data_IF_727574408752
#
_entry.id   IF_727574408752
#
_cell.length_a   1.000
_cell.length_b   1.000
_cell.length_c   1.000
_cell.angle_alpha   90.00
_cell.angle_beta   90.00
_cell.angle_gamma   90.00
#
_symmetry.space_group_name_H-M   'P 1'
#
loop_
_entity.id
_entity.type
_entity.pdbx_description
1 polymer ?
#
# COMPACT_ATOMS: atom_id res chain seq x y z
N UNK A 1 -58.30 -27.62 20.53
CA UNK A 1 -56.74 -27.69 20.02
C UNK A 1 -56.60 -26.68 19.25
N UNK A 2 -56.17 -25.45 19.74
CA UNK A 2 -55.83 -24.20 18.21
C UNK A 2 -54.14 -24.86 17.56
N UNK A 3 -54.29 -24.71 16.01
CA UNK A 3 -53.12 -25.01 15.59
C UNK A 3 -52.06 -24.19 15.60
N UNK A 4 -50.92 -24.63 15.91
CA UNK A 4 -49.25 -23.94 15.99
C UNK A 4 -49.36 -23.03 14.82
N UNK A 5 -49.18 -21.64 15.05
CA UNK A 5 -48.77 -20.69 14.29
C UNK A 5 -47.22 -20.28 14.61
N UNK A 6 -46.95 -20.86 13.24
CA UNK A 6 -45.74 -20.75 12.14
C UNK A 6 -45.64 -19.20 12.40
N UNK A 7 -44.46 -19.04 13.04
CA UNK A 7 -43.93 -17.41 13.05
C UNK A 7 -43.14 -17.40 11.92
N UNK A 8 -43.58 -16.63 11.23
CA UNK A 8 -42.77 -16.39 10.07
C UNK A 8 -41.60 -15.22 10.44
N UNK A 9 -40.55 -15.70 10.58
CA UNK A 9 -39.50 -14.78 10.93
C UNK A 9 -39.51 -13.68 9.94
N UNK A 10 -39.35 -12.29 9.76
CA UNK A 10 -39.07 -11.71 8.30
C UNK A 10 -37.43 -12.01 7.34
N UNK A 11 -37.71 -12.86 7.02
CA UNK A 11 -36.30 -13.36 5.70
C UNK A 11 -36.61 -11.45 5.24
N UNK A 12 -35.61 -10.85 5.42
CA UNK A 12 -36.06 -9.17 4.84
C UNK A 12 -34.58 -8.42 5.85
N UNK A 13 -33.91 -8.27 7.10
CA UNK A 13 -33.04 -7.96 7.24
C UNK A 13 -32.18 -8.12 6.39
N UNK A 14 -31.51 -7.72 5.31
CA UNK A 14 -30.86 -7.81 4.23
C UNK A 14 -29.95 -6.37 4.87
N UNK A 15 -29.34 -7.26 5.89
CA UNK A 15 -27.75 -6.06 6.68
C UNK A 15 -27.12 -5.97 5.57
N UNK A 16 -27.33 -4.62 4.66
CA UNK A 16 -26.54 -3.50 4.07
C UNK A 16 -25.53 -3.74 4.79
N UNK A 17 -24.69 -4.20 4.25
CA UNK A 17 -23.18 -4.33 5.24
C UNK A 17 -22.64 -2.88 4.51
N UNK A 18 -22.65 -2.00 5.87
CA UNK A 18 -22.19 -0.40 5.76
C UNK A 18 -21.03 -0.73 5.10
N UNK A 19 -21.09 -0.08 3.43
CA UNK A 19 -19.74 -0.23 2.75
C UNK A 19 -18.44 0.60 3.64
N UNK A 20 -17.35 0.04 3.74
CA UNK A 20 -16.57 0.30 4.49
C UNK A 20 -16.06 1.98 4.33
N UNK A 21 -16.04 3.08 5.61
CA UNK A 21 -16.39 4.34 5.97
C UNK A 21 -15.81 5.00 4.50
N UNK A 22 -16.42 5.63 3.98
CA UNK A 22 -16.02 6.44 2.56
C UNK A 22 -14.34 7.61 3.60
N UNK A 23 -13.70 7.78 4.29
CA UNK A 23 -13.23 8.08 4.80
C UNK A 23 -11.72 7.95 4.58
N UNK A 24 -11.65 6.31 5.10
CA UNK A 24 -10.81 5.43 4.61
C UNK A 24 -10.37 5.54 2.95
N UNK A 25 -10.96 5.29 2.30
CA UNK A 25 -10.94 5.23 0.86
C UNK A 25 -10.22 6.67 0.26
N UNK A 26 -11.01 7.54 0.93
CA UNK A 26 -10.37 9.05 0.72
C UNK A 26 -8.93 9.26 1.49
N UNK A 27 -8.27 8.77 2.25
CA UNK A 27 -7.28 8.80 3.08
C UNK A 27 -6.08 7.75 2.20
N UNK A 28 -6.37 6.70 1.90
CA UNK A 28 -5.61 5.80 0.61
C UNK A 28 -5.38 6.63 -0.74
N UNK A 29 -6.68 7.26 -1.08
CA UNK A 29 -6.45 8.00 -2.52
C UNK A 29 -5.81 8.76 -2.64
N UNK A 30 -5.26 10.21 -0.96
CA UNK A 30 -4.67 11.13 -1.05
C UNK A 30 -3.11 10.26 -0.54
N UNK A 31 -3.37 9.77 0.24
CA UNK A 31 -1.66 8.95 0.25
C UNK A 31 -0.73 8.87 -1.19
N UNK A 32 -1.86 7.64 -1.77
CA UNK A 32 -1.51 6.99 -3.44
C UNK A 32 -0.94 8.25 -4.54
N UNK A 33 -2.02 9.48 -4.24
CA UNK A 33 -1.59 10.90 -5.20
C UNK A 33 0.18 11.09 -4.34
N UNK A 34 0.16 11.57 -3.13
CA UNK A 34 1.21 12.04 -2.73
C UNK A 34 2.44 11.34 -3.27
N UNK A 35 2.31 9.83 -3.34
CA UNK A 35 3.37 8.74 -3.28
C UNK A 35 3.59 9.11 -4.94
N UNK A 36 2.57 8.89 -5.97
CA UNK A 36 2.78 9.52 -7.02
C UNK A 36 4.04 10.74 -7.35
N UNK A 37 3.46 11.90 -6.86
CA UNK A 37 3.65 12.96 -6.92
C UNK A 37 5.32 13.06 -6.36
N UNK A 38 5.66 12.70 -5.06
CA UNK A 38 7.11 12.29 -5.02
C UNK A 38 7.70 11.67 -5.31
N UNK A 39 7.43 10.06 -6.48
CA UNK A 39 7.97 9.32 -7.06
C UNK A 39 8.28 10.22 -8.74
N UNK A 40 7.75 11.02 -8.79
CA UNK A 40 7.82 11.97 -10.06
C UNK A 40 8.94 12.66 -9.83
N UNK A 41 8.83 13.29 -8.83
CA UNK A 41 9.93 14.28 -8.16
C UNK A 41 11.48 13.40 -7.99
N UNK A 42 11.27 12.20 -7.63
CA UNK A 42 12.02 11.96 -7.27
C UNK A 42 12.67 11.06 -8.44
N UNK A 43 12.38 10.74 -9.75
CA UNK A 43 12.62 10.08 -10.79
C UNK A 43 12.70 11.77 -11.35
N UNK A 44 12.58 12.44 -11.55
CA UNK A 44 13.17 13.64 -11.90
C UNK A 44 15.12 14.28 -11.80
N UNK A 45 14.39 14.34 -9.69
CA UNK A 45 16.00 14.60 -9.35
C UNK A 45 17.15 13.51 -9.72
N UNK A 46 16.48 12.68 -10.13
CA UNK A 46 17.27 10.97 -10.06
C UNK A 46 17.77 10.99 -11.40
N UNK A 47 17.52 11.78 -12.66
CA UNK A 47 17.75 11.57 -14.02
C UNK A 47 18.89 12.91 -14.31
N UNK A 48 18.82 13.67 -13.63
CA UNK A 48 19.91 14.59 -13.16
C UNK A 48 21.16 14.31 -12.68
N UNK A 49 21.13 12.98 -12.01
CA UNK A 49 22.31 12.75 -11.48
C UNK A 49 22.73 11.06 -11.99
N UNK A 50 22.11 10.82 -12.44
CA UNK A 50 22.38 9.75 -13.53
C UNK A 50 23.75 9.89 -13.80
N UNK A 51 24.45 10.67 -14.28
CA UNK A 51 25.87 11.28 -14.53
C UNK A 51 27.17 11.33 -14.01
N UNK A 52 26.44 11.14 -12.26
CA UNK A 52 28.11 11.21 -11.33
C UNK A 52 28.42 10.09 -10.75
N UNK A 53 27.58 9.73 -10.11
CA UNK A 53 27.36 8.87 -9.33
C UNK A 53 26.25 7.60 -9.14
N UNK A 54 26.04 6.62 -10.18
CA UNK A 54 24.63 6.07 -10.01
C UNK A 54 24.58 4.83 -9.09
N UNK A 55 24.03 4.80 -7.65
CA UNK A 55 23.33 4.11 -7.08
C UNK A 55 22.08 4.03 -7.96
N UNK A 56 22.05 3.21 -8.78
CA UNK A 56 20.88 2.90 -9.62
C UNK A 56 20.22 2.13 -8.36
N UNK A 57 20.49 1.95 -7.31
CA UNK A 57 19.68 0.75 -6.24
C UNK A 57 18.27 2.02 -6.11
N UNK A 58 18.51 3.34 -5.77
CA UNK A 58 17.42 4.16 -5.60
C UNK A 58 16.22 4.42 -6.96
N UNK A 59 16.46 4.64 -7.85
CA UNK A 59 15.77 4.75 -9.32
C UNK A 59 15.05 3.49 -9.63
N UNK A 60 15.89 2.21 -8.98
CA UNK A 60 15.08 1.31 -9.31
C UNK A 60 14.08 0.57 -8.53
N UNK A 61 13.97 0.93 -6.89
CA UNK A 61 13.57 1.13 -6.03
C UNK A 61 12.23 1.51 -5.89
N UNK A 62 12.24 3.05 -6.65
CA UNK A 62 11.24 4.09 -7.05
C UNK A 62 10.64 3.32 -8.59
N UNK A 63 10.88 2.94 -9.53
CA UNK A 63 10.17 1.91 -10.11
C UNK A 63 9.81 1.10 -9.86
N UNK A 64 10.03 0.14 -8.82
CA UNK A 64 9.02 -0.69 -8.41
C UNK A 64 8.11 -0.48 -7.45
N UNK A 65 8.30 0.85 -6.35
CA UNK A 65 7.27 1.46 -5.97
C UNK A 65 5.82 2.25 -6.77
N UNK A 66 6.92 3.07 -8.16
CA UNK A 66 5.69 3.66 -8.78
C UNK A 66 4.56 2.33 -9.32
N UNK A 67 4.93 1.37 -10.57
CA UNK A 67 4.35 -0.05 -10.55
C UNK A 67 3.40 0.02 -9.55
N UNK A 68 3.87 -0.47 -8.49
CA UNK A 68 3.05 -1.04 -6.94
C UNK A 68 1.73 -0.66 -7.51
N UNK A 69 2.20 0.96 -7.04
CA UNK A 69 0.84 2.29 -7.30
C UNK A 69 0.05 2.21 -7.89
N UNK A 70 0.44 2.13 -9.21
CA UNK A 70 -0.49 2.43 -10.23
C UNK A 70 -1.23 1.25 -10.52
N UNK A 71 -0.40 0.04 -10.07
CA UNK A 71 -1.48 -1.61 -10.27
C UNK A 71 -2.66 -1.80 -9.09
N UNK A 72 -2.16 -0.73 -7.89
CA UNK A 72 -3.37 -0.32 -7.30
C UNK A 72 -4.12 0.36 -7.52
N UNK A 73 -4.06 1.74 -8.07
CA UNK A 73 -5.21 2.09 -8.61
C UNK A 73 -5.67 2.20 -9.63
N UNK A 74 -4.89 1.28 -10.25
CA UNK A 74 -5.66 0.60 -11.33
C UNK A 74 -6.64 -0.79 -11.21
N UNK A 75 -6.80 -1.56 -10.67
CA UNK A 75 -7.42 -2.70 -9.15
C UNK A 75 -8.09 -1.97 -8.67
N UNK A 76 -8.02 -0.73 -7.49
CA UNK A 76 -9.50 0.21 -7.19
C UNK A 76 -10.09 0.80 -8.28
N UNK A 77 -9.49 1.37 -9.27
CA UNK A 77 -10.64 1.83 -10.21
C UNK A 77 -11.46 0.87 -11.26
N UNK A 78 -10.68 -0.14 -11.41
CA UNK A 78 -11.66 -0.81 -11.78
C UNK A 78 -12.55 -1.87 -10.77
N UNK A 79 -12.40 -1.81 -9.82
CA UNK A 79 -13.60 -1.88 -8.36
C UNK A 79 -14.98 -1.02 -8.25
N UNK A 80 -13.70 0.22 -8.76
CA UNK A 80 -15.23 1.39 -8.37
C UNK A 80 -16.21 1.43 -9.82
N UNK A 81 -15.59 0.71 -10.95
CA UNK A 81 -16.79 0.54 -11.98
C UNK A 81 -17.32 -0.65 -12.22
N UNK A 82 -16.67 -1.63 -11.19
CA UNK A 82 -18.01 -2.94 -11.09
C UNK A 82 -18.96 -2.46 -10.44
N UNK A 83 -20.10 -2.95 -10.76
CA UNK A 83 -21.75 -2.46 -10.51
C UNK A 83 -21.20 -3.93 -8.89
N UNK A 84 -22.57 -3.54 -8.01
CA UNK A 84 -22.61 -4.05 -6.60
C UNK A 84 -22.48 -5.42 -6.67
N UNK A 85 -23.18 -6.11 -7.75
CA UNK A 85 -23.34 -7.06 -7.66
C UNK A 85 -22.36 -7.95 -8.18
N UNK A 86 -21.03 -7.38 -9.15
CA UNK A 86 -20.17 -8.36 -9.22
C UNK A 86 -19.01 -8.09 -7.67
N UNK A 87 -19.14 -6.99 -7.10
CA UNK A 87 -18.37 -7.04 -5.71
C UNK A 87 -19.18 -7.71 -4.36
N UNK A 88 -20.31 -8.18 -4.98
CA UNK A 88 -20.64 -9.34 -3.78
C UNK A 88 -19.74 -10.52 -3.59
N UNK A 89 -19.51 -10.52 -2.37
CA UNK A 89 -18.65 -11.27 -2.12
C UNK A 89 -17.06 -12.05 -2.35
N UNK A 90 -16.35 -10.37 -3.00
CA UNK A 90 -15.50 -10.10 -3.34
C UNK A 90 -14.49 -9.05 -1.93
N UNK A 91 -13.32 -9.32 -1.31
CA UNK A 91 -12.68 -8.09 -0.83
C UNK A 91 -11.69 -7.12 -2.07
N UNK A 92 -12.21 -6.30 -1.42
CA UNK A 92 -11.55 -4.62 -2.10
C UNK A 92 -9.82 -5.27 -2.31
N UNK A 93 -9.06 -4.68 -3.25
CA UNK A 93 -8.01 -5.08 -3.59
C UNK A 93 -6.82 -4.63 -3.08
N UNK A 94 -7.35 -3.49 -2.06
CA UNK A 94 -6.26 -3.38 -1.24
C UNK A 94 -5.87 -4.39 0.13
N UNK A 95 -7.16 -5.19 0.44
CA UNK A 95 -7.11 -6.27 1.52
C UNK A 95 -7.08 -7.31 1.20
N UNK A 96 -6.41 -7.48 -0.20
CA UNK A 96 -6.15 -8.92 -1.12
C UNK A 96 -4.80 -9.00 0.34
N UNK A 97 -3.88 -10.37 0.27
CA UNK A 97 -3.42 -11.32 0.92
C UNK A 97 -1.98 -10.54 -0.43
N UNK A 98 -1.96 -10.62 -1.53
CA UNK A 98 -0.92 -10.57 -2.42
C UNK A 98 -0.29 -9.18 -2.64
N UNK A 99 -1.29 -7.77 -2.27
CA UNK A 99 -1.31 -6.46 -2.06
C UNK A 99 -0.72 -6.73 -1.23
N UNK A 100 -0.66 -6.60 0.23
CA UNK A 100 0.05 -6.75 1.50
C UNK A 100 0.86 -7.45 1.92
N UNK A 101 1.77 -8.73 1.22
CA UNK A 101 2.51 -9.30 0.75
C UNK A 101 3.69 -8.29 0.05
N UNK A 102 3.03 -7.92 -0.90
CA UNK A 102 3.96 -7.14 -1.79
C UNK A 102 4.54 -6.04 -1.63
N UNK A 103 3.39 -4.99 -0.38
CA UNK A 103 3.69 -3.49 0.28
C UNK A 103 4.64 -4.10 1.02
N UNK A 104 5.20 -4.85 1.80
CA UNK A 104 5.79 -5.20 2.86
C UNK A 104 7.09 -6.00 2.24
N UNK A 105 7.43 -6.17 0.77
CA UNK A 105 8.11 -6.79 0.29
C UNK A 105 9.34 -5.51 -0.08
N UNK A 106 8.43 -4.52 -0.79
CA UNK A 106 8.90 -3.10 -1.34
C UNK A 106 9.53 -2.39 0.05
N UNK A 107 8.62 -2.21 1.17
CA UNK A 107 9.15 -1.78 2.28
C UNK A 107 10.42 -2.49 2.82
N UNK A 108 11.14 -3.56 2.95
CA UNK A 108 12.01 -3.76 3.14
C UNK A 108 12.87 -3.78 2.20
N UNK A 109 12.72 -3.60 0.46
CA UNK A 109 13.64 -3.59 -0.58
C UNK A 109 13.90 -1.94 0.07
N UNK A 110 13.29 -1.03 0.38
CA UNK A 110 13.73 0.49 0.87
C UNK A 110 14.56 0.34 2.57
N UNK A 111 14.49 -0.51 3.40
CA UNK A 111 15.39 -0.19 3.90
C UNK A 111 16.74 -0.92 3.69
N UNK A 112 16.51 -1.84 2.92
CA UNK A 112 17.85 -2.52 2.70
C UNK A 112 18.60 -1.42 1.67
N UNK A 113 18.20 -0.22 0.68
CA UNK A 113 18.65 0.91 -0.04
C UNK A 113 18.84 2.12 1.00
N UNK A 114 18.23 1.98 1.97
CA UNK A 114 18.73 3.54 2.82
C UNK A 114 19.53 2.84 3.57
N UNK A 115 19.96 1.25 3.87
CA UNK A 115 20.98 1.45 4.73
C UNK A 115 22.11 0.70 4.21
N UNK A 116 22.36 0.52 2.77
CA UNK A 116 23.57 0.53 1.88
C UNK A 116 23.71 2.07 1.64
N UNK A 117 22.76 2.93 1.15
CA UNK A 117 23.12 4.32 0.84
C UNK A 117 24.02 5.28 2.40
N UNK A 118 23.41 4.73 3.68
CA UNK A 118 23.73 5.44 4.65
C UNK A 118 24.89 5.01 5.16
N UNK A 119 25.56 3.26 4.81
CA UNK A 119 27.11 2.85 4.81
C UNK A 119 27.44 3.50 3.68
N UNK A 120 27.39 3.70 2.91
CA UNK A 120 27.58 4.21 2.02
C UNK A 120 28.59 5.86 2.20
N UNK A 121 27.72 6.71 2.60
CA UNK A 121 27.80 8.13 2.92
C UNK A 121 29.01 7.59 3.97
N UNK A 122 28.71 7.36 5.16
CA UNK A 122 29.58 7.30 6.42
C UNK A 122 30.55 7.05 5.82
N UNK A 123 30.89 5.64 5.04
CA UNK A 123 32.12 4.79 4.74
C UNK A 123 32.92 6.21 4.20
N UNK A 124 32.45 6.85 2.85
CA UNK A 124 33.15 7.95 2.03
C UNK A 124 33.18 8.89 2.94
N UNK A 125 32.28 10.09 3.61
CA UNK A 125 32.19 10.79 4.21
C UNK A 125 33.40 10.96 5.10
N UNK A 126 33.91 9.74 5.35
CA UNK A 126 35.22 9.53 6.75
C UNK A 126 36.50 9.89 6.06
N UNK A 127 36.67 9.22 4.42
CA UNK A 127 38.04 9.05 3.77
C UNK A 127 38.80 10.68 3.25
N UNK A 128 37.50 11.46 3.33
CA UNK A 128 38.45 12.91 3.53
C UNK A 128 38.61 13.30 1.83
N UNK A 129 38.79 12.75 1.01
CA UNK A 129 39.28 13.23 -0.49
C UNK A 129 38.17 13.27 -1.28
N UNK A 130 36.77 12.98 -0.46
CA UNK A 130 35.86 13.20 -1.86
C UNK A 130 35.27 14.33 -1.79
N UNK A 131 35.03 15.14 -2.88
CA UNK A 131 34.03 16.27 -3.23
C UNK A 131 32.71 16.98 -1.61
N UNK A 132 32.25 17.80 -1.13
CA UNK A 132 31.74 18.22 -0.67
C UNK A 132 30.58 17.89 -0.98
N UNK A 133 29.61 18.46 -2.32
CA UNK A 133 28.75 18.43 -3.26
C UNK A 133 28.57 16.63 -3.07
N UNK A 134 29.42 15.61 -3.42
CA UNK A 134 28.59 14.34 -3.37
C UNK A 134 28.34 13.62 -2.15
N UNK A 135 28.72 14.01 -0.97
CA UNK A 135 28.34 13.58 0.15
C UNK A 135 26.92 14.70 0.39
N UNK A 136 26.81 15.61 0.02
CA UNK A 136 25.61 16.54 0.30
C UNK A 136 24.31 15.54 -0.27
N UNK A 137 24.83 15.44 -1.89
CA UNK A 137 23.58 14.56 -2.32
C UNK A 137 23.40 12.75 -1.82
N UNK A 138 24.46 12.33 -1.25
CA UNK A 138 24.00 11.40 -0.84
C UNK A 138 23.17 11.41 0.56
N UNK A 139 23.27 12.44 1.31
CA UNK A 139 22.37 12.84 2.54
C UNK A 139 20.86 12.92 1.67
N UNK A 140 20.91 13.57 0.82
CA UNK A 140 19.80 14.39 0.56
C UNK A 140 19.11 12.63 -0.04
N UNK A 141 19.25 11.81 -1.00
CA UNK A 141 19.23 10.74 -1.47
C UNK A 141 18.64 9.79 -0.02
N UNK A 142 19.35 9.70 0.81
CA UNK A 142 19.05 9.00 2.28
C UNK A 142 18.03 9.45 2.84
N UNK A 143 17.67 10.71 3.04
CA UNK A 143 16.39 11.78 3.61
C UNK A 143 15.27 10.73 2.87
N UNK A 144 15.02 11.01 1.70
CA UNK A 144 14.38 11.02 0.27
C UNK A 144 13.99 9.63 0.75
N UNK A 145 14.66 8.58 0.39
CA UNK A 145 14.51 7.00 0.70
C UNK A 145 14.21 6.54 1.93
N UNK A 146 14.35 7.30 2.82
CA UNK A 146 14.02 7.18 4.64
C UNK A 146 12.48 7.19 4.47
N UNK A 147 11.91 8.53 4.00
CA UNK A 147 10.61 9.40 3.62
C UNK A 147 9.86 8.53 2.88
N UNK A 148 10.07 7.75 1.75
CA UNK A 148 9.28 6.97 0.83
C UNK A 148 9.61 5.49 1.65
N UNK A 149 10.05 5.05 2.46
CA UNK A 149 10.12 4.07 3.36
C UNK A 149 9.08 4.05 4.86
N UNK A 150 8.70 4.84 4.98
CA UNK A 150 8.10 5.74 5.95
C UNK A 150 6.57 5.53 5.43
N UNK A 151 6.67 5.91 4.11
CA UNK A 151 5.17 6.20 3.42
C UNK A 151 4.56 4.53 3.10
N UNK A 152 5.67 3.98 2.32
CA UNK A 152 5.15 2.57 2.47
C UNK A 152 5.14 1.67 3.06
N UNK A 153 5.84 2.18 4.44
CA UNK A 153 5.65 0.83 5.79
C UNK A 153 3.80 1.41 5.74
N UNK A 154 3.77 2.27 6.55
CA UNK A 154 2.25 2.87 6.71
C UNK A 154 1.15 2.65 5.56
N UNK A 155 1.40 2.80 4.43
CA UNK A 155 0.53 2.19 3.24
C UNK A 155 0.03 0.84 3.56
N UNK A 156 1.34 -0.18 3.67
CA UNK A 156 1.36 -1.47 4.27
C UNK A 156 0.73 -1.66 5.55
N UNK A 157 0.92 -0.99 6.87
CA UNK A 157 0.05 -1.29 7.85
C UNK A 157 -1.22 -0.72 7.69
N UNK A 158 -1.62 -0.20 6.69
CA UNK A 158 -3.16 0.34 6.97
C UNK A 158 -3.70 -0.54 5.82
N UNK A 159 -3.47 -0.73 4.97
CA UNK A 159 -3.99 -2.43 4.19
C UNK A 159 -4.21 -3.45 4.89
N UNK A 160 -3.08 -3.70 5.66
CA UNK A 160 -3.07 -4.86 6.98
C UNK A 160 -3.79 -4.72 8.17
N UNK A 161 -4.24 -3.35 8.95
CA UNK A 161 -5.39 -3.04 9.08
C UNK A 161 -6.83 -3.28 8.67
N UNK A 162 -6.87 -2.61 7.44
CA UNK A 162 -8.28 -2.91 6.90
C UNK A 162 -8.72 -4.45 6.96
N UNK A 163 -8.07 -5.45 6.34
CA UNK A 163 -7.60 -6.96 6.27
C UNK A 163 -8.47 -6.95 7.46
N UNK A 164 -7.82 -6.86 8.64
CA UNK A 164 -7.76 -7.12 9.81
C UNK A 164 -9.39 -6.71 10.37
N UNK A 165 -9.57 -5.33 10.32
CA UNK A 165 -11.03 -5.31 10.26
C UNK A 165 -11.85 -6.00 9.90
N UNK A 166 -11.93 -6.26 8.57
CA UNK A 166 -12.56 -7.15 7.67
C UNK A 166 -12.99 -8.20 8.28
N UNK A 167 -11.89 -9.02 8.47
CA UNK A 167 -11.83 -10.44 9.32
C UNK A 167 -12.48 -10.55 10.33
N UNK A 168 -12.32 -9.60 11.43
CA UNK A 168 -12.87 -9.15 12.95
C UNK A 168 -13.94 -9.36 12.68
N UNK A 169 -14.32 -8.27 11.67
CA UNK A 169 -15.59 -8.39 11.75
C UNK A 169 -16.50 -9.72 10.92
N UNK A 170 -15.69 -10.17 10.02
CA UNK A 170 -16.40 -11.93 9.96
C UNK A 170 -16.46 -12.76 11.10
N UNK A 171 -15.34 -12.82 11.71
CA UNK A 171 -15.29 -13.76 12.57
C UNK A 171 -16.54 -13.56 13.85
N UNK A 172 -17.35 -12.27 13.62
CA UNK A 172 -18.91 -12.20 14.40
C UNK A 172 -19.93 -12.25 13.55
N UNK A 173 -19.76 -12.51 12.08
CA UNK A 173 -20.57 -12.52 11.06
C UNK A 173 -20.41 -14.28 11.53
N UNK A 174 -21.99 -14.88 11.13
CA UNK A 174 -22.05 -16.53 11.34
C UNK A 174 -21.60 -17.35 9.74
N UNK A 175 -20.52 -18.22 10.52
CA UNK A 175 -19.53 -19.50 9.22
C UNK A 175 -20.50 -19.27 7.85
N UNK A 176 -21.48 -19.07 7.84
CA UNK A 176 -22.05 -19.57 6.42
C UNK A 176 -22.32 -18.47 5.64
N UNK A 177 -22.44 -17.51 5.95
CA UNK A 177 -21.72 -16.20 5.16
C UNK A 177 -20.51 -16.13 5.04
N UNK A 178 -19.20 -16.72 4.81
CA UNK A 178 -17.75 -16.85 5.08
C UNK A 178 -17.70 -18.06 4.31
N UNK A 179 -18.28 -18.49 3.60
CA UNK A 179 -18.31 -19.96 2.41
C UNK A 179 -18.49 -18.83 1.24
N UNK A 180 -18.90 -17.88 0.56
CA UNK A 180 -18.97 -17.22 -0.40
C UNK A 180 -18.13 -16.24 -0.46
N UNK A 181 -16.79 -16.21 0.49
CA UNK A 181 -15.55 -15.71 0.28
C UNK A 181 -14.61 -16.50 -0.33
N UNK A 182 -14.41 -17.76 -0.69
CA UNK A 182 -13.71 -18.79 -1.20
C UNK A 182 -13.28 -18.63 -2.71
N UNK A 183 -12.28 -17.65 -3.26
CA UNK A 183 -11.77 -18.16 -4.00
C UNK A 183 -11.75 -16.73 -4.99
#
# INVERSE_FOLDING_TARGET
>A
MPPPTTSSAPAGASTRIAHPSSTIHRQIQHLLWISIGLSTVFIALSMVHIGSLSFFVAPAAFGLSFIHNVTLLALSRKERKAGPEALAGKLPATARKATIISGWFITLVYAGAVGVTAAFVIIIGNWGEVPKRTVIVGYFEWIFGLFEMVVMGFLALKCTRERQQIVGLANTARWYQLGNYDM
#
